data_IF_667839051036
#
_entry.id   IF_667839051036
#
_cell.length_a   1.000
_cell.length_b   1.000
_cell.length_c   1.000
_cell.angle_alpha   90.00
_cell.angle_beta   90.00
_cell.angle_gamma   90.00
#
_symmetry.space_group_name_H-M   'P 1'
#
loop_
_entity.id
_entity.type
_entity.pdbx_description
1 polymer ?
#
# COMPACT_ATOMS: atom_id res chain seq x y z
N UNK A 1 -4.77 -60.62 -43.75
CA UNK A 1 -5.10 -59.51 -42.99
C UNK A 1 -4.23 -58.10 -43.23
N UNK A 2 -4.23 -57.37 -44.60
CA UNK A 2 -3.43 -56.18 -44.47
C UNK A 2 -4.12 -55.07 -44.06
N UNK A 3 -3.68 -54.40 -42.55
CA UNK A 3 -4.07 -53.27 -42.19
C UNK A 3 -4.05 -51.89 -43.27
N UNK A 4 -4.86 -51.03 -43.72
CA UNK A 4 -4.45 -49.93 -44.38
C UNK A 4 -3.99 -48.54 -43.63
N UNK A 5 -3.62 -48.36 -43.66
CA UNK A 5 -2.77 -46.83 -42.50
C UNK A 5 -3.52 -45.82 -43.70
N UNK A 6 -4.52 -45.10 -43.68
CA UNK A 6 -4.76 -43.91 -44.19
C UNK A 6 -4.10 -42.54 -43.22
N UNK A 7 -3.16 -42.12 -44.20
CA UNK A 7 -2.96 -40.70 -43.83
C UNK A 7 -3.75 -39.98 -44.31
N UNK A 8 -4.49 -39.29 -43.08
CA UNK A 8 -4.80 -38.28 -43.16
C UNK A 8 -4.63 -36.49 -43.89
N UNK A 9 -5.15 -35.78 -44.41
CA UNK A 9 -4.89 -34.74 -45.24
C UNK A 9 -4.58 -33.34 -43.75
N UNK A 10 -3.56 -32.89 -43.91
CA UNK A 10 -3.18 -31.52 -42.34
C UNK A 10 -4.58 -30.08 -43.60
N UNK A 11 -5.50 -30.52 -42.30
CA UNK A 11 -6.03 -29.11 -42.66
C UNK A 11 -5.37 -27.91 -42.73
N UNK A 12 -4.97 -27.13 -43.50
CA UNK A 12 -4.33 -25.77 -43.37
C UNK A 12 -5.48 -24.78 -43.09
N UNK A 13 -4.83 -24.20 -42.12
CA UNK A 13 -5.79 -22.79 -40.68
C UNK A 13 -5.26 -21.40 -41.94
N UNK A 14 -6.19 -20.84 -42.30
CA UNK A 14 -5.74 -19.52 -42.88
C UNK A 14 -4.45 -19.16 -42.13
N UNK A 15 -3.67 -17.70 -42.50
CA UNK A 15 -2.76 -17.03 -42.65
C UNK A 15 -3.53 -15.59 -41.82
N UNK A 16 -2.89 -15.22 -41.14
CA UNK A 16 -3.17 -13.73 -41.06
C UNK A 16 -3.19 -12.58 -41.68
N UNK A 17 -3.78 -12.03 -42.59
CA UNK A 17 -4.10 -11.17 -44.00
C UNK A 17 -2.98 -9.96 -43.92
N UNK A 18 -2.10 -9.38 -42.58
CA UNK A 18 -1.43 -8.85 -42.56
C UNK A 18 0.08 -8.93 -42.68
N UNK A 19 0.57 -9.72 -43.25
CA UNK A 19 1.87 -10.23 -43.68
C UNK A 19 2.28 -9.79 -45.19
N UNK A 20 2.94 -9.44 -45.30
CA UNK A 20 2.95 -8.39 -46.56
C UNK A 20 3.51 -9.14 -47.32
N UNK A 21 4.51 -10.68 -46.89
CA UNK A 21 5.01 -11.82 -47.82
C UNK A 21 4.15 -12.63 -48.51
N UNK A 22 2.83 -12.72 -47.86
CA UNK A 22 1.61 -13.61 -48.53
C UNK A 22 0.62 -12.49 -49.34
N UNK A 23 0.77 -10.99 -49.45
CA UNK A 23 0.31 -10.70 -50.66
C UNK A 23 1.69 -10.32 -51.93
N UNK A 24 2.73 -10.10 -51.36
CA UNK A 24 3.71 -9.97 -52.60
C UNK A 24 3.50 -11.27 -53.03
N UNK A 25 3.95 -12.45 -52.56
CA UNK A 25 3.83 -14.00 -52.95
C UNK A 25 2.78 -14.67 -53.88
N UNK A 26 1.54 -14.22 -53.38
CA UNK A 26 0.40 -14.30 -54.37
C UNK A 26 0.05 -13.63 -55.61
N UNK A 27 0.83 -12.02 -55.21
CA UNK A 27 0.89 -11.57 -56.60
C UNK A 27 1.65 -11.82 -57.71
N UNK A 28 2.62 -12.76 -57.25
CA UNK A 28 3.76 -13.29 -57.98
C UNK A 28 3.43 -14.56 -59.09
N UNK A 29 2.56 -15.53 -58.21
CA UNK A 29 1.91 -16.72 -58.58
C UNK A 29 0.46 -16.49 -59.67
N UNK A 30 0.00 -15.14 -59.35
CA UNK A 30 -1.75 -14.99 -59.96
C UNK A 30 -0.91 -14.22 -62.08
N UNK A 31 0.15 -14.35 -61.93
CA UNK A 31 0.46 -13.48 -63.65
C UNK A 31 1.54 -14.79 -64.37
N UNK A 32 1.89 -15.88 -63.54
CA UNK A 32 2.26 -16.91 -64.49
C UNK A 32 1.42 -18.10 -65.19
N UNK A 33 -0.03 -17.87 -65.31
CA UNK A 33 -0.92 -18.62 -65.80
C UNK A 33 -1.65 -18.35 -67.02
N UNK A 34 -0.87 -18.05 -68.12
CA UNK A 34 -1.34 -17.69 -69.07
C UNK A 34 0.00 -17.50 -70.47
N UNK A 35 0.90 -18.34 -70.75
CA UNK A 35 1.15 -18.54 -72.04
C UNK A 35 2.01 -19.71 -72.04
N UNK A 36 1.93 -20.96 -72.81
CA UNK A 36 2.65 -22.04 -73.89
C UNK A 36 3.00 -21.46 -75.01
N UNK A 37 4.23 -21.70 -75.48
CA UNK A 37 4.84 -22.63 -76.52
C UNK A 37 6.49 -21.74 -77.14
N UNK A 38 7.26 -22.52 -76.42
CA UNK A 38 8.68 -22.32 -77.04
C UNK A 38 9.32 -20.98 -77.23
N UNK A 39 11.14 -21.12 -77.22
CA UNK A 39 11.72 -22.06 -76.97
C UNK A 39 12.37 -22.02 -75.09
N UNK A 40 13.11 -22.86 -74.53
CA UNK A 40 13.42 -23.11 -73.58
C UNK A 40 14.93 -22.38 -73.56
N UNK A 41 15.03 -20.94 -72.78
CA UNK A 41 16.29 -20.11 -71.96
C UNK A 41 15.76 -18.42 -71.69
N UNK A 42 14.76 -18.71 -70.60
CA UNK A 42 14.35 -17.34 -70.10
C UNK A 42 15.21 -17.65 -68.25
N UNK A 43 15.66 -18.82 -67.97
CA UNK A 43 15.79 -19.14 -66.70
C UNK A 43 16.99 -18.77 -65.84
N UNK A 44 17.87 -18.39 -67.25
CA UNK A 44 19.35 -17.84 -66.17
C UNK A 44 18.88 -16.42 -65.62
N UNK A 45 18.45 -15.58 -66.39
CA UNK A 45 17.81 -14.13 -65.65
C UNK A 45 16.97 -13.98 -64.67
N UNK A 46 16.10 -14.64 -64.57
CA UNK A 46 15.06 -14.75 -63.78
C UNK A 46 15.80 -15.60 -62.08
N UNK A 47 16.53 -16.40 -62.64
CA UNK A 47 17.34 -16.86 -61.70
C UNK A 47 18.09 -15.81 -60.78
N UNK A 48 19.14 -14.80 -61.41
CA UNK A 48 19.86 -13.97 -61.30
C UNK A 48 19.03 -12.84 -60.67
N UNK A 49 17.97 -12.43 -60.67
CA UNK A 49 17.12 -11.70 -60.45
C UNK A 49 16.84 -12.03 -58.71
N UNK A 50 16.05 -13.72 -58.86
CA UNK A 50 15.96 -14.57 -57.43
C UNK A 50 16.88 -14.71 -56.18
N UNK A 51 18.23 -14.37 -56.87
CA UNK A 51 19.14 -14.52 -56.28
C UNK A 51 20.04 -13.00 -55.59
N UNK A 52 19.58 -12.30 -56.79
CA UNK A 52 19.56 -10.78 -55.86
C UNK A 52 18.77 -10.58 -55.23
N UNK A 53 17.35 -10.95 -54.84
CA UNK A 53 16.20 -10.83 -53.65
C UNK A 53 16.68 -11.48 -52.85
N UNK A 54 17.07 -13.00 -52.39
CA UNK A 54 18.16 -13.23 -51.70
C UNK A 54 19.02 -12.99 -51.02
N UNK A 55 19.74 -12.13 -51.56
CA UNK A 55 21.09 -11.46 -50.52
C UNK A 55 20.19 -10.23 -50.33
N UNK A 56 19.16 -9.37 -50.63
CA UNK A 56 18.58 -8.19 -50.42
C UNK A 56 17.35 -8.74 -49.09
N UNK A 57 16.92 -9.72 -49.27
CA UNK A 57 16.24 -10.48 -47.93
C UNK A 57 17.44 -11.25 -46.68
N UNK A 58 18.91 -11.08 -46.73
CA UNK A 58 19.39 -12.32 -46.41
C UNK A 58 19.94 -10.74 -45.43
N UNK A 59 20.12 -9.85 -45.93
CA UNK A 59 20.88 -8.13 -45.63
C UNK A 59 19.88 -7.82 -44.32
N UNK A 60 18.29 -7.81 -44.51
CA UNK A 60 17.23 -7.44 -44.44
C UNK A 60 17.33 -8.09 -43.37
N UNK A 61 17.19 -9.59 -43.07
CA UNK A 61 17.76 -10.63 -41.75
C UNK A 61 18.85 -9.97 -40.59
N UNK A 62 19.94 -9.76 -41.29
CA UNK A 62 21.12 -9.38 -41.03
C UNK A 62 20.43 -7.98 -39.90
N UNK A 63 20.46 -6.89 -40.60
CA UNK A 63 19.96 -5.90 -39.75
C UNK A 63 18.58 -5.75 -38.57
N UNK A 64 17.86 -7.17 -38.73
CA UNK A 64 16.84 -7.05 -37.64
C UNK A 64 17.12 -7.82 -36.92
N UNK A 65 17.59 -8.63 -36.85
CA UNK A 65 18.68 -9.28 -35.53
C UNK A 65 19.99 -8.33 -35.20
N UNK A 66 20.72 -7.61 -35.45
CA UNK A 66 21.02 -6.84 -34.73
C UNK A 66 20.17 -5.95 -33.90
N UNK A 67 18.94 -5.01 -34.56
CA UNK A 67 18.44 -4.59 -33.81
C UNK A 67 17.65 -5.45 -32.85
N UNK A 68 17.27 -6.62 -33.17
CA UNK A 68 16.26 -7.21 -31.60
C UNK A 68 17.79 -7.95 -30.70
N UNK A 69 18.63 -7.93 -30.95
CA UNK A 69 19.79 -8.06 -29.83
C UNK A 69 19.94 -6.72 -29.37
N UNK A 70 20.09 -5.88 -29.57
CA UNK A 70 19.87 -4.42 -28.93
C UNK A 70 18.74 -4.16 -27.84
N UNK A 71 17.38 -4.61 -28.74
CA UNK A 71 16.33 -4.35 -27.84
C UNK A 71 16.04 -4.99 -26.77
N UNK A 72 17.04 -6.54 -26.70
CA UNK A 72 16.82 -7.88 -25.42
C UNK A 72 17.93 -7.54 -24.87
N UNK A 73 19.02 -6.50 -24.90
CA UNK A 73 19.98 -6.09 -24.41
C UNK A 73 19.11 -4.97 -23.44
N UNK A 74 18.97 -4.01 -24.20
CA UNK A 74 17.89 -3.09 -23.34
C UNK A 74 16.80 -3.38 -22.29
N UNK A 75 16.08 -4.56 -22.76
CA UNK A 75 15.24 -5.18 -21.98
C UNK A 75 16.01 -5.70 -20.69
N UNK A 76 16.99 -6.78 -21.40
CA UNK A 76 17.50 -7.13 -19.81
C UNK A 76 17.97 -5.73 -18.56
N UNK A 77 18.47 -5.03 -19.23
CA UNK A 77 18.99 -4.21 -18.43
C UNK A 77 17.76 -3.51 -17.37
N UNK A 78 16.93 -3.03 -18.26
CA UNK A 78 15.64 -2.51 -17.35
C UNK A 78 14.60 -3.34 -16.52
N UNK A 79 14.89 -5.06 -17.04
CA UNK A 79 14.09 -5.96 -15.59
C UNK A 79 14.95 -5.97 -14.83
N UNK A 80 16.71 -5.81 -14.85
CA UNK A 80 17.36 -5.74 -13.87
C UNK A 80 17.25 -4.50 -12.48
N UNK A 81 17.02 -3.37 -13.70
CA UNK A 81 17.01 -1.87 -12.63
C UNK A 81 15.65 -1.87 -12.11
N UNK A 82 14.84 -2.65 -12.47
CA UNK A 82 13.27 -2.93 -12.08
C UNK A 82 13.67 -3.54 -10.61
N UNK A 83 13.86 -5.02 -10.79
CA UNK A 83 14.18 -5.36 -9.35
C UNK A 83 15.10 -4.79 -8.49
N UNK A 84 16.38 -4.41 -8.81
CA UNK A 84 16.97 -3.61 -7.92
C UNK A 84 15.76 -2.65 -7.38
N UNK A 85 15.42 -1.64 -7.74
CA UNK A 85 14.41 -0.65 -7.24
C UNK A 85 13.29 -1.53 -6.68
N UNK A 86 12.67 -2.28 -7.14
CA UNK A 86 11.66 -3.13 -5.91
C UNK A 86 12.43 -3.57 -4.62
N UNK A 87 13.96 -4.42 -4.64
CA UNK A 87 14.53 -4.81 -3.42
C UNK A 87 14.74 -3.26 -2.78
N UNK A 88 15.14 -2.45 -3.10
CA UNK A 88 15.30 -0.97 -2.55
C UNK A 88 13.95 -0.52 -1.55
N UNK A 89 12.63 -0.37 -2.71
CA UNK A 89 11.58 -0.25 -2.02
C UNK A 89 11.62 -1.15 -0.63
N UNK A 90 11.26 -2.27 -0.95
CA UNK A 90 11.08 -3.16 0.34
C UNK A 90 12.57 -3.05 1.90
N UNK A 91 13.64 -2.98 1.43
CA UNK A 91 14.76 -2.43 2.26
C UNK A 91 14.46 -1.08 3.16
N UNK A 92 14.43 0.04 2.33
CA UNK A 92 13.40 1.30 3.18
C UNK A 92 12.04 1.35 3.27
N UNK A 93 11.19 0.21 2.69
CA UNK A 93 9.82 0.23 3.78
C UNK A 93 10.21 -0.69 5.00
N UNK A 94 10.87 -1.51 4.97
CA UNK A 94 11.30 -2.28 6.33
C UNK A 94 12.01 -1.92 7.65
N UNK A 95 13.11 -0.11 6.79
CA UNK A 95 13.41 0.51 7.64
C UNK A 95 12.28 1.85 8.78
N UNK A 96 11.30 1.86 7.90
CA UNK A 96 10.11 2.61 8.47
C UNK A 96 9.70 2.10 9.50
N UNK A 97 8.88 0.54 9.10
CA UNK A 97 8.19 -0.06 9.83
C UNK A 97 9.08 -0.54 11.20
N UNK A 98 10.39 -0.30 11.37
CA UNK A 98 11.10 -0.59 12.15
C UNK A 98 11.35 0.50 12.99
N UNK A 99 11.50 1.66 12.78
CA UNK A 99 10.85 2.64 13.43
C UNK A 99 10.16 2.91 14.25
N UNK A 100 8.96 3.08 13.10
CA UNK A 100 7.53 2.75 13.73
C UNK A 100 7.15 1.64 15.40
N UNK A 101 8.25 0.19 14.91
CA UNK A 101 7.95 -0.41 16.05
C UNK A 101 8.48 -0.01 17.18
N UNK A 102 10.22 0.28 16.81
CA UNK A 102 10.59 1.36 17.85
C UNK A 102 9.98 2.10 18.42
N UNK A 103 9.09 3.12 18.40
CA UNK A 103 8.35 4.24 18.93
C UNK A 103 7.28 3.97 19.66
N UNK A 104 6.25 2.46 19.39
CA UNK A 104 5.42 2.11 20.02
C UNK A 104 5.82 1.30 20.91
N UNK A 105 7.24 0.76 21.27
CA UNK A 105 7.52 0.22 22.48
C UNK A 105 8.14 1.46 23.11
N UNK A 106 8.62 2.52 22.77
CA UNK A 106 8.77 3.69 23.56
C UNK A 106 7.51 4.28 24.44
N UNK A 107 6.78 4.33 23.66
CA UNK A 107 5.43 4.50 24.25
C UNK A 107 4.75 3.44 25.50
N UNK A 108 5.11 2.31 24.95
CA UNK A 108 4.72 1.12 26.09
C UNK A 108 5.54 1.53 27.25
N UNK A 109 6.72 1.25 27.03
CA UNK A 109 7.67 1.38 28.25
C UNK A 109 7.19 2.92 29.26
N UNK A 110 7.07 4.14 28.60
CA UNK A 110 6.52 5.36 29.10
C UNK A 110 5.25 5.15 29.67
N UNK A 111 3.90 4.53 28.88
CA UNK A 111 2.73 4.34 29.71
C UNK A 111 3.18 3.56 31.07
N UNK A 112 3.95 2.54 30.86
CA UNK A 112 4.41 1.55 32.08
C UNK A 112 4.74 1.97 33.29
N UNK A 113 5.53 3.00 33.39
CA UNK A 113 6.46 2.99 33.88
C UNK A 113 5.95 4.89 34.66
N UNK A 114 4.41 5.51 33.95
CA UNK A 114 3.80 6.09 34.68
C UNK A 114 2.93 5.46 35.46
N UNK A 115 2.36 4.57 35.48
CA UNK A 115 2.01 3.56 36.28
C UNK A 115 2.74 3.16 36.85
N UNK A 116 4.03 2.67 37.26
CA UNK A 116 4.33 2.23 38.54
C UNK A 116 4.86 3.40 39.49
N UNK A 117 5.49 4.47 38.83
CA UNK A 117 5.24 5.55 39.78
C UNK A 117 4.30 5.86 40.42
N UNK A 118 3.18 6.34 39.71
CA UNK A 118 2.14 6.37 40.23
C UNK A 118 1.43 5.56 41.72
N UNK A 119 1.68 4.33 41.07
CA UNK A 119 1.19 2.96 42.50
C UNK A 119 2.59 3.46 43.50
N UNK A 120 3.98 3.37 43.58
CA UNK A 120 5.00 3.57 44.32
C UNK A 120 4.25 4.95 45.13
N UNK A 121 4.01 5.98 44.68
CA UNK A 121 3.52 7.35 45.05
C UNK A 121 2.38 7.42 46.29
N UNK A 122 1.36 6.75 45.42
CA UNK A 122 0.44 6.00 46.29
C UNK A 122 0.38 5.25 47.27
N UNK A 123 1.18 3.97 47.33
CA UNK A 123 1.69 3.08 48.56
C UNK A 123 2.44 3.75 49.16
N UNK A 124 3.17 4.59 49.43
CA UNK A 124 4.22 5.28 49.81
C UNK A 124 3.47 6.60 50.80
N UNK A 125 2.41 7.20 50.33
CA UNK A 125 1.42 8.27 50.69
C UNK A 125 0.41 7.00 51.67
N UNK A 126 0.48 5.73 51.54
CA UNK A 126 -0.44 4.83 52.52
C UNK A 126 0.02 4.49 53.77
N UNK A 127 1.50 3.86 53.29
CA UNK A 127 2.29 3.77 54.62
C UNK A 127 2.39 4.88 55.37
N UNK A 128 3.01 6.16 54.76
CA UNK A 128 3.05 7.01 56.01
C UNK A 128 1.68 7.57 56.36
N UNK A 129 0.21 7.28 56.19
CA UNK A 129 -0.86 7.38 56.53
C UNK A 129 -0.90 6.23 57.80
N UNK A 130 -0.56 5.04 57.35
CA UNK A 130 -0.32 3.61 58.08
C UNK A 130 0.23 4.16 59.13
N UNK A 131 1.55 4.85 59.16
CA UNK A 131 2.67 4.80 60.40
C UNK A 131 1.88 6.08 61.62
N UNK A 132 1.41 6.86 60.99
CA UNK A 132 0.69 7.68 61.58
C UNK A 132 -0.72 7.66 62.89
N UNK A 133 -1.25 6.99 62.05
CA UNK A 133 -2.13 6.37 62.36
C UNK A 133 -2.11 4.95 63.83
N UNK A 134 -0.66 4.08 63.51
CA UNK A 134 0.02 3.47 64.60
C UNK A 134 -0.03 4.32 65.54
N UNK A 135 0.85 5.20 65.39
CA UNK A 135 1.17 6.19 66.17
C UNK A 135 0.13 7.02 67.22
N UNK A 136 -0.92 7.12 66.80
CA UNK A 136 -1.86 7.91 67.66
C UNK A 136 -2.36 7.07 68.58
N UNK A 137 -3.03 5.39 67.61
CA UNK A 137 -3.73 4.59 68.58
C UNK A 137 -2.69 4.47 69.72
N UNK A 138 -1.61 4.51 69.70
CA UNK A 138 -0.48 3.86 70.58
C UNK A 138 -0.39 5.17 72.07
N UNK A 139 -0.74 6.39 71.54
CA UNK A 139 -0.61 7.54 72.16
C UNK A 139 -2.03 7.23 72.62
N UNK A 140 -3.03 7.18 72.01
CA UNK A 140 -4.32 7.06 72.93
C UNK A 140 -4.35 5.71 74.06
N UNK A 141 -3.79 4.45 73.54
CA UNK A 141 -3.81 3.40 74.67
C UNK A 141 -2.55 3.85 75.70
N UNK A 142 -1.74 4.81 75.59
CA UNK A 142 -1.47 5.32 76.80
C UNK A 142 -1.80 6.12 77.56
N UNK A 143 -2.23 7.05 77.59
CA UNK A 143 -3.47 8.50 77.95
C UNK A 143 -4.83 7.67 78.08
N UNK A 144 -5.48 6.31 77.81
CA UNK A 144 -6.12 5.65 78.15
C UNK A 144 -5.88 5.20 79.71
N UNK A 145 -4.93 4.13 79.50
CA UNK A 145 -3.64 3.54 80.96
C UNK A 145 -4.06 4.79 82.12
N UNK A 146 -3.15 6.28 82.13
CA UNK A 146 -3.49 7.08 82.69
C UNK A 146 -4.61 7.64 82.84
N UNK A 147 -5.79 7.56 82.37
CA UNK A 147 -6.81 8.12 82.65
C UNK A 147 -7.28 6.99 83.52
N UNK A 148 -6.99 6.12 83.27
CA UNK A 148 -7.40 4.59 84.24
C UNK A 148 -7.00 4.64 85.67
N UNK A 149 -5.42 4.42 85.83
CA UNK A 149 -4.77 4.87 87.39
C UNK A 149 -5.40 6.43 87.98
N UNK A 150 -5.60 7.26 87.34
CA UNK A 150 -6.30 8.77 87.75
C UNK A 150 -7.73 8.32 88.16
N UNK A 151 -8.22 7.46 87.67
CA UNK A 151 -9.98 7.13 88.38
C UNK A 151 -10.19 6.26 89.49
N UNK A 152 -8.28 5.47 89.57
CA UNK A 152 -8.33 4.95 90.98
C UNK A 152 -7.98 5.56 92.13
N UNK A 153 -7.47 7.11 91.69
CA UNK A 153 -6.84 7.92 92.76
C UNK A 153 -7.59 8.31 93.73
N UNK A 154 -7.11 7.85 95.00
CA UNK A 154 -8.25 7.96 96.84
C UNK A 154 -8.03 9.63 97.07
N UNK A 155 -6.82 9.82 97.13
CA UNK A 155 -6.78 11.55 96.71
C UNK A 155 -7.26 12.60 96.59
N UNK A 156 -8.47 13.09 96.25
CA UNK A 156 -8.98 14.17 95.91
C UNK A 156 -8.72 14.93 95.18
N UNK A 157 -7.35 15.79 96.43
CA UNK A 157 -6.48 17.12 95.90
C UNK A 157 -5.72 16.63 94.28
N UNK A 158 -5.22 15.35 94.80
CA UNK A 158 -3.97 15.15 93.24
C UNK A 158 -5.34 14.49 92.29
N UNK A 159 -6.28 14.12 92.16
CA UNK A 159 -7.01 13.79 91.16
C UNK A 159 -7.39 15.31 90.47
N UNK A 160 -8.04 15.85 91.29
CA UNK A 160 -8.28 17.72 90.71
C UNK A 160 -7.27 18.76 90.11
N UNK A 161 -5.83 18.20 90.74
CA UNK A 161 -4.51 18.78 89.89
C UNK A 161 -4.55 18.58 88.72
N UNK A 162 -4.40 17.03 88.69
CA UNK A 162 -4.19 16.29 87.28
C UNK A 162 -5.52 16.90 86.02
N UNK A 163 -6.20 17.22 86.41
CA UNK A 163 -7.58 17.10 85.72
C UNK A 163 -7.77 18.65 85.10
N UNK A 164 -6.46 19.71 85.48
CA UNK A 164 -6.29 21.19 84.82
C UNK A 164 -5.14 21.56 84.10
N UNK A 165 -4.60 19.79 83.86
CA UNK A 165 -3.92 20.11 82.85
C UNK A 165 -4.33 19.41 81.29
N UNK A 166 -4.37 20.23 80.15
CA UNK A 166 -4.77 20.33 78.89
C UNK A 166 -4.33 18.58 78.25
N UNK A 167 -5.54 18.09 77.96
CA UNK A 167 -5.76 16.73 77.41
C UNK A 167 -5.74 16.84 75.75
N UNK A 168 -4.86 17.40 75.30
CA UNK A 168 -4.97 17.78 73.98
C UNK A 168 -5.03 16.71 73.25
N UNK A 169 -5.47 15.80 72.23
CA UNK A 169 -5.32 15.23 71.05
C UNK A 169 -5.39 16.38 69.78
N UNK A 170 -4.15 15.76 69.06
CA UNK A 170 -3.91 16.70 67.93
C UNK A 170 -4.73 15.52 67.01
N UNK A 171 -6.11 15.44 66.55
CA UNK A 171 -6.63 15.14 65.37
C UNK A 171 -6.71 15.73 63.98
N UNK A 172 -5.57 14.25 63.19
CA UNK A 172 -5.29 15.38 62.21
C UNK A 172 -6.54 14.73 61.18
N UNK A 173 -7.00 15.41 60.33
CA UNK A 173 -8.23 14.45 59.41
C UNK A 173 -7.18 13.68 58.18
N UNK A 174 -7.66 12.60 58.73
CA UNK A 174 -7.45 11.16 57.36
C UNK A 174 -7.71 11.81 56.20
N UNK A 175 -7.37 11.59 55.49
CA UNK A 175 -7.40 11.64 53.34
C UNK A 175 -8.02 10.38 53.10
N UNK A 176 -9.46 10.35 52.27
CA UNK A 176 -9.91 9.08 52.13
C UNK A 176 -9.23 8.49 50.95
N UNK A 177 -8.56 7.13 51.41
CA UNK A 177 -7.66 6.54 50.31
C UNK A 177 -8.50 5.56 48.95
N UNK A 178 -9.77 6.03 49.06
CA UNK A 178 -10.26 4.98 48.05
C UNK A 178 -10.29 6.07 46.74
N UNK A 179 -9.98 7.27 46.62
CA UNK A 179 -10.14 8.09 45.55
C UNK A 179 -8.60 7.93 44.83
N UNK A 180 -7.77 7.32 44.95
CA UNK A 180 -6.21 6.94 44.36
C UNK A 180 -6.07 6.00 43.98
N UNK A 181 -6.77 5.09 43.69
CA UNK A 181 -6.32 3.24 43.34
C UNK A 181 -6.91 3.02 41.95
N UNK A 182 -7.58 3.46 41.66
CA UNK A 182 -8.45 3.35 40.09
C UNK A 182 -7.53 3.53 39.00
N UNK A 183 -6.88 2.18 37.92
CA UNK A 183 -6.52 2.93 36.76
C UNK A 183 -7.25 2.49 35.58
N UNK A 184 -8.47 2.13 36.03
CA UNK A 184 -9.39 2.07 34.99
C UNK A 184 -9.32 3.17 33.77
N UNK A 185 -9.20 4.49 34.16
CA UNK A 185 -9.39 5.23 33.05
C UNK A 185 -8.32 5.17 31.88
N UNK A 186 -6.33 4.70 32.39
CA UNK A 186 -5.68 4.38 31.88
C UNK A 186 -5.65 3.39 30.82
N UNK A 187 -6.64 2.09 31.68
CA UNK A 187 -6.93 1.54 30.41
C UNK A 187 -7.84 1.28 29.72
N UNK A 188 -8.51 2.63 29.51
CA UNK A 188 -9.97 2.91 28.23
C UNK A 188 -8.95 3.63 28.03
N UNK A 189 -7.84 4.61 28.08
CA UNK A 189 -7.32 5.67 27.14
C UNK A 189 -6.35 4.93 26.32
N UNK A 190 -5.43 3.10 27.01
CA UNK A 190 -4.94 2.66 26.06
C UNK A 190 -5.39 1.95 25.03
N UNK A 191 -6.64 1.86 25.59
CA UNK A 191 -7.86 1.07 24.31
C UNK A 191 -8.43 1.82 23.47
N UNK A 192 -8.75 3.02 23.15
CA UNK A 192 -8.66 4.45 22.65
C UNK A 192 -7.75 4.54 22.34
N UNK A 193 -6.17 4.41 22.20
CA UNK A 193 -5.26 4.85 21.54
C UNK A 193 -5.07 4.02 20.17
N UNK A 194 -5.14 2.08 20.43
CA UNK A 194 -5.40 1.10 19.95
C UNK A 194 -5.76 1.16 18.98
N UNK A 195 -7.29 1.74 19.21
CA UNK A 195 -8.48 1.44 18.20
C UNK A 195 -8.08 2.63 16.80
N UNK A 196 -7.56 4.02 17.54
CA UNK A 196 -7.20 5.19 16.92
C UNK A 196 -6.16 4.91 15.88
N UNK A 197 -4.96 3.88 16.68
CA UNK A 197 -3.89 3.73 15.44
C UNK A 197 -3.97 2.35 14.54
N UNK A 198 -5.29 1.09 14.66
CA UNK A 198 -5.45 0.38 14.20
C UNK A 198 -6.26 1.05 12.76
N UNK A 199 -7.06 2.40 13.13
CA UNK A 199 -7.58 2.71 12.34
C UNK A 199 -6.95 3.44 10.81
N UNK A 200 -6.13 4.62 11.42
CA UNK A 200 -4.70 5.13 10.69
C UNK A 200 -4.48 3.97 9.86
N UNK A 201 -4.09 2.57 9.93
CA UNK A 201 -3.28 2.19 9.39
C UNK A 201 -4.22 1.17 8.38
N UNK A 202 -5.31 0.78 9.09
CA UNK A 202 -6.15 0.49 7.69
C UNK A 202 -5.90 1.60 6.83
N UNK A 203 -6.65 2.67 6.71
CA UNK A 203 -6.46 3.58 5.82
C UNK A 203 -5.56 3.65 5.17
N UNK A 204 -3.94 3.79 5.54
CA UNK A 204 -2.66 4.10 5.00
C UNK A 204 -2.32 2.83 3.74
N UNK A 205 -2.81 1.54 4.43
CA UNK A 205 -2.17 0.23 4.01
C UNK A 205 -2.92 0.17 2.99
N UNK A 206 -4.18 0.43 3.29
CA UNK A 206 -5.33 0.91 1.62
C UNK A 206 -4.37 1.45 0.63
N UNK A 207 -4.09 3.11 0.96
CA UNK A 207 -3.35 3.85 0.01
C UNK A 207 -1.82 3.40 -0.73
N UNK A 208 -1.23 2.77 0.45
CA UNK A 208 -0.25 1.62 -0.05
C UNK A 208 0.11 0.95 -1.23
N UNK A 209 -1.54 0.00 -0.90
CA UNK A 209 -1.56 -1.10 -1.69
C UNK A 209 -2.19 -0.59 -3.18
N UNK A 210 -3.22 0.38 -3.00
CA UNK A 210 -3.31 1.46 -4.24
C UNK A 210 -2.35 1.53 -5.11
N UNK A 211 -1.26 2.41 -4.51
CA UNK A 211 0.11 2.68 -5.28
C UNK A 211 1.28 1.28 -5.87
N UNK A 212 0.81 0.04 -5.12
CA UNK A 212 1.73 -0.91 -5.60
C UNK A 212 0.90 -1.57 -6.92
N UNK A 213 -0.24 -1.76 -6.62
CA UNK A 213 -0.87 -2.35 -7.79
C UNK A 213 -0.85 -1.42 -9.11
N UNK A 214 -0.78 -0.15 -8.83
CA UNK A 214 -0.63 0.69 -9.98
C UNK A 214 0.82 1.06 -11.06
N UNK A 215 1.47 0.30 -10.23
CA UNK A 215 3.12 0.01 -10.58
C UNK A 215 3.08 -0.55 -11.68
N UNK A 216 2.33 -2.08 -11.64
CA UNK A 216 2.38 -3.42 -12.63
C UNK A 216 1.06 -3.34 -13.83
N UNK A 217 0.39 -2.19 -13.97
CA UNK A 217 -0.33 -2.41 -15.12
C UNK A 217 -0.25 -1.53 -16.44
N UNK A 218 0.42 -2.69 -17.60
CA UNK A 218 -0.37 -2.11 -18.69
C UNK A 218 -1.86 -2.51 -19.03
N UNK A 219 -2.56 -1.66 -19.20
CA UNK A 219 -3.78 -1.66 -19.24
C UNK A 219 -4.42 -2.82 -20.15
N UNK A 220 -4.37 -4.06 -19.24
CA UNK A 220 -4.80 -5.39 -20.22
C UNK A 220 -6.18 -5.68 -20.38
N UNK A 221 -6.80 -5.05 -19.18
CA UNK A 221 -8.77 -5.17 -19.60
C UNK A 221 -8.64 -3.74 -20.30
N UNK A 222 -10.57 -3.51 -20.91
CA UNK A 222 -11.36 -2.31 -21.24
C UNK A 222 -10.89 -1.35 -19.74
N UNK A 223 -11.44 -1.56 -18.49
CA UNK A 223 -11.81 -0.89 -17.89
C UNK A 223 -10.50 -0.66 -16.93
N UNK A 224 -9.38 -1.07 -17.09
CA UNK A 224 -7.76 -0.28 -16.85
C UNK A 224 -7.43 0.56 -17.76
N UNK A 225 -7.59 0.52 -19.54
CA UNK A 225 -7.54 1.64 -19.71
C UNK A 225 -8.52 2.71 -19.78
N UNK A 226 -9.84 2.81 -19.41
CA UNK A 226 -10.56 3.58 -19.39
C UNK A 226 -10.80 4.40 -18.04
N UNK A 227 -9.90 4.11 -16.95
CA UNK A 227 -9.29 5.04 -16.18
C UNK A 227 -8.33 6.61 -16.47
N UNK A 228 -7.61 6.20 -18.03
CA UNK A 228 -7.24 7.10 -18.16
C UNK A 228 -7.98 7.90 -19.15
N UNK A 229 -8.93 7.76 -19.63
CA UNK A 229 -9.90 8.36 -20.28
C UNK A 229 -10.38 9.83 -20.07
N UNK A 230 -10.08 10.63 -20.92
CA UNK A 230 -10.33 12.04 -20.58
C UNK A 230 -11.64 12.33 -21.85
N UNK A 231 -12.26 13.41 -21.63
CA UNK A 231 -13.08 14.01 -22.73
C UNK A 231 -11.88 14.50 -23.82
N UNK A 232 -11.87 14.43 -24.96
CA UNK A 232 -11.32 14.83 -25.89
C UNK A 232 -12.34 16.29 -26.28
N UNK A 233 -11.78 17.60 -26.14
CA UNK A 233 -12.27 18.70 -26.90
C UNK A 233 -11.70 18.67 -27.92
N UNK A 234 -12.40 18.99 -28.95
CA UNK A 234 -11.55 19.39 -30.56
C UNK A 234 -11.54 21.10 -30.23
N UNK A 235 -9.97 21.52 -30.78
CA UNK A 235 -10.31 23.01 -30.76
C UNK A 235 -10.42 23.81 -32.14
N UNK A 236 -11.34 24.58 -31.94
CA UNK A 236 -12.00 25.28 -33.43
C UNK A 236 -10.89 26.01 -33.39
N UNK A 237 -9.87 26.48 -33.45
CA UNK A 237 -8.38 26.94 -33.95
C UNK A 237 -7.80 26.46 -35.17
N UNK A 238 -8.11 24.97 -34.47
CA UNK A 238 -7.05 23.93 -35.35
C UNK A 238 -7.69 23.08 -36.68
N UNK A 239 -8.99 23.21 -36.12
CA UNK A 239 -10.07 22.64 -37.62
C UNK A 239 -9.48 22.76 -38.72
N UNK A 240 -9.31 22.04 -39.78
CA UNK A 240 -9.12 21.98 -41.16
C UNK A 240 -10.31 22.78 -41.84
N UNK A 241 -9.92 23.53 -42.67
CA UNK A 241 -11.43 24.09 -43.77
C UNK A 241 -12.15 23.01 -44.16
N UNK A 242 -11.75 21.53 -44.37
CA UNK A 242 -12.51 20.47 -44.99
C UNK A 242 -13.28 19.45 -43.78
N UNK A 243 -13.58 20.26 -42.40
CA UNK A 243 -13.74 19.80 -41.09
C UNK A 243 -15.26 20.52 -40.38
N UNK A 244 -16.25 20.23 -40.43
CA UNK A 244 -17.28 20.71 -39.58
C UNK A 244 -17.47 19.93 -37.90
N UNK A 245 -17.55 21.17 -36.96
CA UNK A 245 -17.40 20.35 -35.42
C UNK A 245 -19.07 20.54 -35.65
N UNK A 246 -20.02 19.33 -34.86
CA UNK A 246 -21.23 19.27 -34.55
C UNK A 246 -21.12 19.35 -32.87
N UNK A 247 -21.96 20.13 -32.42
CA UNK A 247 -22.06 20.51 -30.78
C UNK A 247 -22.26 19.29 -30.01
N UNK A 248 -22.22 18.17 -30.44
CA UNK A 248 -22.09 17.10 -29.73
C UNK A 248 -20.92 16.15 -30.08
N UNK A 249 -19.70 16.40 -29.58
CA UNK A 249 -18.31 15.98 -30.39
C UNK A 249 -18.05 14.59 -30.84
N UNK A 250 -17.56 14.85 -31.94
CA UNK A 250 -17.59 13.91 -32.70
C UNK A 250 -18.89 13.01 -33.57
N UNK A 251 -19.16 13.71 -35.08
CA UNK A 251 -19.55 13.09 -35.67
C UNK A 251 -18.74 13.65 -36.99
N UNK A 252 -18.19 12.68 -38.20
CA UNK A 252 -17.64 13.63 -39.67
C UNK A 252 -18.54 13.16 -40.75
N UNK A 253 -19.04 14.20 -41.22
CA UNK A 253 -19.73 14.29 -42.38
C UNK A 253 -18.73 14.57 -43.63
N UNK A 254 -17.92 14.07 -43.98
CA UNK A 254 -17.48 14.38 -45.89
C UNK A 254 -18.92 14.55 -46.61
N UNK A 255 -18.74 16.12 -47.10
CA UNK A 255 -19.51 16.55 -47.93
C UNK A 255 -19.02 16.21 -49.19
N UNK A 256 -20.01 15.14 -50.03
CA UNK A 256 -19.94 15.13 -51.21
C UNK A 256 -21.24 15.21 -51.77
N UNK A 257 -21.13 16.51 -52.37
CA UNK A 257 -22.42 16.99 -53.57
C UNK A 257 -23.74 17.43 -52.91
N UNK A 258 -23.62 18.59 -53.27
CA UNK A 258 -24.98 19.41 -54.04
C UNK A 258 -24.90 20.72 -54.14
N UNK A 259 -24.26 21.16 -55.75
CA UNK A 259 -24.56 22.35 -56.07
C UNK A 259 -26.07 22.41 -56.78
N UNK A 260 -27.15 22.92 -55.95
CA UNK A 260 -28.58 23.43 -56.74
C UNK A 260 -29.11 24.27 -56.02
N UNK A 261 -29.61 25.31 -56.61
CA UNK A 261 -29.85 26.79 -56.24
C UNK A 261 -30.13 27.59 -55.69
N UNK A 262 -29.42 28.60 -55.96
CA UNK A 262 -30.06 29.62 -56.82
C UNK A 262 -28.82 30.85 -57.51
#
# INVERSE_FOLDING_TARGET
MIRSASLGRPRWEDPPYDNPFWVHFMSHQALDTKAASGPSLPTAAQRTDKQKQLKDMQRTYHQRIQQRNKDLKQLRDAVESHKHSAKTAVEDSEKIFTELIRCIERIRSEVTQQIRDQEKAAVSRAEGQMKRLEQEIADLKRRDTELEKLSHTQNHIDFLQSLSAPLESTDIPIIPFSALLSFDGVKKSVCHFKDKLEYVCKEELKKISERVISTNMIPWTRNDFLQYSHQLTLDTNTVNEFLCLSERGAGYMTDTQSLQDM
#
